data_IF_811015223881
#
_entry.id   IF_811015223881
#
_cell.length_a   1.000
_cell.length_b   1.000
_cell.length_c   1.000
_cell.angle_alpha   90.00
_cell.angle_beta   90.00
_cell.angle_gamma   90.00
#
_symmetry.space_group_name_H-M   'P 1'
#
loop_
_entity.id
_entity.type
_entity.pdbx_description
1 polymer ?
#
# COMPACT_ATOMS: atom_id res chain seq x y z
N UNK A 1 -65.64 -12.03 50.21
CA UNK A 1 -65.25 -10.64 50.24
C UNK A 1 -63.50 -11.57 50.16
N UNK A 2 -62.73 -10.89 49.29
CA UNK A 2 -63.27 -9.72 47.97
C UNK A 2 -62.01 -9.38 47.90
N UNK A 3 -61.69 -9.25 47.00
CA UNK A 3 -60.10 -7.93 46.73
C UNK A 3 -58.70 -8.99 47.05
N UNK A 4 -58.06 -8.84 45.76
CA UNK A 4 -56.97 -8.42 45.02
C UNK A 4 -56.05 -7.54 45.24
N UNK A 5 -54.34 -7.83 44.93
CA UNK A 5 -54.09 -7.92 44.16
C UNK A 5 -52.06 -8.72 44.04
N UNK A 6 -52.05 -9.79 43.09
CA UNK A 6 -50.73 -9.70 42.29
C UNK A 6 -50.07 -8.80 42.31
N UNK A 7 -48.52 -9.12 42.55
CA UNK A 7 -47.52 -10.07 41.86
C UNK A 7 -46.58 -10.70 42.65
N UNK A 8 -45.84 -11.83 42.74
CA UNK A 8 -45.06 -12.76 41.35
C UNK A 8 -44.06 -11.54 41.16
N UNK A 9 -42.61 -12.05 41.15
CA UNK A 9 -42.02 -13.12 41.14
C UNK A 9 -40.92 -12.80 41.95
N UNK A 10 -39.90 -13.81 42.54
CA UNK A 10 -39.41 -14.96 43.08
C UNK A 10 -39.33 -15.95 44.61
N UNK A 11 -39.02 -16.64 44.71
CA UNK A 11 -38.38 -17.31 46.13
C UNK A 11 -36.65 -17.40 45.90
N UNK A 12 -36.62 -18.05 47.17
CA UNK A 12 -35.27 -18.91 47.15
C UNK A 12 -34.11 -18.27 47.38
N UNK A 13 -32.94 -18.49 48.58
CA UNK A 13 -32.68 -19.03 49.80
C UNK A 13 -31.42 -18.60 50.02
N UNK A 14 -31.41 -18.56 51.53
CA UNK A 14 -30.65 -19.46 52.40
C UNK A 14 -29.09 -19.56 51.75
N UNK A 15 -28.36 -19.39 53.03
CA UNK A 15 -28.03 -19.90 54.03
C UNK A 15 -27.25 -18.98 55.11
N UNK A 16 -27.59 -19.29 56.48
CA UNK A 16 -27.41 -18.23 57.32
C UNK A 16 -26.33 -19.14 58.21
N UNK A 17 -25.37 -18.75 58.19
CA UNK A 17 -23.79 -19.38 59.59
C UNK A 17 -23.59 -18.10 60.37
N UNK A 18 -24.30 -17.77 61.19
CA UNK A 18 -23.87 -16.93 62.50
C UNK A 18 -23.05 -17.61 63.40
N UNK A 19 -22.11 -16.88 64.35
CA UNK A 19 -21.21 -18.31 65.07
C UNK A 19 -20.09 -17.97 64.97
N UNK A 20 -19.39 -16.67 65.59
CA UNK A 20 -19.18 -15.69 66.52
C UNK A 20 -17.89 -16.45 67.93
N UNK A 21 -16.61 -15.14 67.05
CA UNK A 21 -15.39 -15.09 67.64
C UNK A 21 -14.69 -15.81 68.31
N UNK A 22 -13.36 -15.17 68.30
CA UNK A 22 -12.14 -16.27 69.23
C UNK A 22 -11.74 -17.11 68.70
N UNK A 23 -10.28 -16.60 67.96
CA UNK A 23 -8.97 -16.28 68.54
C UNK A 23 -8.46 -16.94 69.71
N UNK A 24 -7.19 -17.69 69.27
CA UNK A 24 -5.76 -17.21 68.96
C UNK A 24 -4.81 -18.30 68.82
N UNK A 25 -3.97 -17.70 67.94
CA UNK A 25 -2.33 -17.65 68.45
C UNK A 25 -2.23 -19.16 67.70
N UNK A 26 -1.27 -19.79 67.04
CA UNK A 26 -0.18 -20.33 66.53
C UNK A 26 0.97 -19.76 64.92
N UNK A 27 2.19 -19.67 65.56
CA UNK A 27 2.76 -18.82 64.87
C UNK A 27 3.52 -19.25 63.69
N UNK A 28 4.27 -18.34 63.00
CA UNK A 28 4.93 -18.73 62.09
C UNK A 28 5.84 -19.02 60.83
N UNK A 29 6.19 -18.50 59.69
CA UNK A 29 6.71 -18.73 59.06
C UNK A 29 6.23 -18.57 57.83
N UNK A 30 4.85 -18.64 57.65
CA UNK A 30 3.77 -18.48 56.14
C UNK A 30 3.72 -17.45 55.78
N UNK A 31 3.48 -16.29 56.64
CA UNK A 31 3.61 -14.97 55.92
C UNK A 31 4.17 -14.55 55.18
N UNK A 32 5.85 -14.28 55.89
CA UNK A 32 6.75 -13.88 55.44
C UNK A 32 7.55 -14.17 54.37
N UNK A 33 7.15 -15.22 53.46
CA UNK A 33 6.92 -15.93 52.48
C UNK A 33 6.20 -15.63 51.33
N UNK A 34 4.68 -15.44 51.42
CA UNK A 34 3.90 -15.13 50.84
C UNK A 34 4.30 -13.15 49.78
N UNK A 35 4.24 -12.36 50.71
CA UNK A 35 5.12 -10.82 50.21
C UNK A 35 6.25 -11.10 49.56
N UNK A 36 7.31 -11.83 50.15
CA UNK A 36 8.83 -11.81 49.48
C UNK A 36 8.27 -12.13 47.73
N UNK A 37 6.80 -13.47 47.52
CA UNK A 37 7.00 -13.67 46.55
C UNK A 37 6.17 -12.94 45.18
N UNK A 38 4.75 -11.89 46.20
CA UNK A 38 4.73 -11.21 45.74
C UNK A 38 5.67 -9.62 44.74
N UNK A 39 6.17 -9.68 45.85
CA UNK A 39 7.52 -8.12 45.67
C UNK A 39 8.38 -8.65 44.98
N UNK A 40 8.79 -10.10 44.75
CA UNK A 40 9.45 -10.89 43.61
C UNK A 40 8.74 -11.17 42.50
N UNK A 41 7.34 -11.31 42.79
CA UNK A 41 6.38 -11.78 41.30
C UNK A 41 6.67 -10.42 40.63
N UNK A 42 6.18 -8.96 41.36
CA UNK A 42 6.01 -7.69 40.93
C UNK A 42 7.39 -7.32 40.05
N UNK A 43 8.39 -7.77 40.59
CA UNK A 43 10.02 -7.34 39.90
C UNK A 43 10.56 -7.94 39.18
N UNK A 44 10.03 -9.45 38.84
CA UNK A 44 9.86 -10.05 37.86
C UNK A 44 8.49 -9.67 36.50
N UNK A 45 7.78 -9.01 36.89
CA UNK A 45 6.77 -8.81 35.81
C UNK A 45 7.29 -7.05 35.73
N UNK A 46 7.24 -6.73 36.19
CA UNK A 46 8.45 -4.94 35.40
C UNK A 46 9.66 -5.60 34.89
N UNK A 47 10.74 -6.31 35.64
CA UNK A 47 11.59 -6.51 34.69
C UNK A 47 11.07 -7.51 33.05
N UNK A 48 10.40 -8.35 32.92
CA UNK A 48 9.90 -8.86 32.33
C UNK A 48 9.09 -7.92 31.11
N UNK A 49 8.27 -6.74 31.75
CA UNK A 49 8.17 -5.60 30.61
C UNK A 49 9.10 -4.93 29.80
N UNK A 50 9.83 -4.25 30.72
CA UNK A 50 10.89 -3.72 30.12
C UNK A 50 12.15 -4.21 29.42
N UNK A 51 12.38 -5.66 29.53
CA UNK A 51 13.03 -6.37 28.60
C UNK A 51 12.28 -6.94 27.66
N UNK A 52 11.23 -6.86 27.06
CA UNK A 52 10.19 -6.65 26.34
C UNK A 52 9.88 -5.79 25.44
N UNK A 53 10.00 -4.45 26.20
CA UNK A 53 9.77 -3.18 25.38
C UNK A 53 11.57 -3.40 24.74
N UNK A 54 12.34 -3.45 25.76
CA UNK A 54 13.57 -2.93 24.95
C UNK A 54 14.23 -3.91 23.80
N UNK A 55 13.58 -5.15 23.25
CA UNK A 55 13.64 -6.45 22.73
C UNK A 55 12.89 -6.03 21.33
N UNK A 56 11.48 -5.62 21.69
CA UNK A 56 10.74 -4.81 20.70
C UNK A 56 11.25 -4.02 19.73
N UNK A 57 11.87 -2.78 21.17
CA UNK A 57 12.27 -1.35 20.18
C UNK A 57 14.10 -1.59 19.50
N UNK A 58 14.64 -2.64 20.12
CA UNK A 58 16.29 -2.84 19.59
C UNK A 58 15.77 -4.17 18.25
N UNK A 59 15.02 -5.21 18.76
CA UNK A 59 14.68 -6.40 17.57
C UNK A 59 14.01 -5.93 16.47
N UNK A 60 13.51 -5.01 16.60
CA UNK A 60 12.63 -4.79 15.25
C UNK A 60 13.64 -4.11 14.14
N UNK A 61 14.64 -4.42 14.05
CA UNK A 61 15.88 -3.72 13.32
C UNK A 61 15.90 -4.48 12.03
N UNK A 62 14.67 -4.77 11.17
CA UNK A 62 14.98 -5.40 9.65
C UNK A 62 13.33 -4.80 9.03
N UNK A 63 13.81 -3.80 8.43
CA UNK A 63 12.70 -2.99 7.83
C UNK A 63 12.46 -4.02 6.28
N UNK A 64 12.33 -4.98 6.08
CA UNK A 64 11.95 -5.18 4.78
C UNK A 64 11.55 -4.75 3.87
N UNK A 65 12.99 -4.35 3.07
CA UNK A 65 13.28 -3.75 1.79
C UNK A 65 12.08 -4.57 0.93
N UNK A 66 10.81 -3.52 0.75
CA UNK A 66 9.61 -3.63 -0.43
C UNK A 66 10.75 -3.77 -1.42
N UNK A 67 10.78 -5.14 -1.88
CA UNK A 67 11.42 -5.27 -3.32
C UNK A 67 9.77 -4.54 -4.36
N UNK A 68 10.20 -3.15 -4.34
CA UNK A 68 8.89 -3.38 -5.62
C UNK A 68 8.99 -3.74 -6.57
N UNK A 69 8.17 -4.49 -6.89
CA UNK A 69 8.92 -5.18 -8.59
C UNK A 69 7.85 -3.93 -9.09
N UNK A 70 8.85 -3.35 -9.92
CA UNK A 70 8.88 -2.08 -11.14
C UNK A 70 8.25 -2.44 -12.01
N UNK A 71 6.71 -3.36 -12.28
CA UNK A 71 6.31 -3.34 -13.33
C UNK A 71 6.56 -2.06 -14.47
N UNK A 72 7.14 -2.60 -15.45
CA UNK A 72 7.01 -1.64 -16.64
C UNK A 72 6.14 -0.67 -16.39
N UNK A 73 6.66 0.03 -16.68
CA UNK A 73 4.74 1.62 -16.54
C UNK A 73 4.41 0.77 -17.79
N UNK A 74 2.92 0.24 -17.91
CA UNK A 74 2.02 0.40 -19.06
C UNK A 74 2.05 2.07 -19.81
N UNK A 75 2.95 1.30 -20.83
CA UNK A 75 2.72 2.49 -22.09
C UNK A 75 1.44 1.94 -23.11
N UNK A 76 1.19 3.27 -23.76
CA UNK A 76 -0.08 2.90 -24.60
C UNK A 76 0.47 3.54 -25.98
N UNK A 77 0.00 2.97 -27.00
CA UNK A 77 0.04 2.78 -28.14
C UNK A 77 -0.81 3.51 -29.23
N UNK A 78 -0.71 4.71 -29.63
CA UNK A 78 -1.35 5.04 -30.77
C UNK A 78 -0.89 5.77 -32.22
N UNK A 79 -1.80 4.66 -33.30
CA UNK A 79 -1.21 4.24 -34.50
C UNK A 79 -1.60 6.22 -34.90
N UNK A 80 -0.80 6.57 -35.79
CA UNK A 80 -0.93 7.91 -36.70
C UNK A 80 -1.74 7.05 -38.40
N UNK A 81 -2.06 8.28 -39.19
CA UNK A 81 -2.68 7.42 -40.25
C UNK A 81 -1.49 7.11 -40.93
N UNK A 82 -1.69 6.64 -42.01
CA UNK A 82 -0.11 6.26 -42.81
C UNK A 82 -0.27 7.02 -44.49
N UNK A 83 0.73 8.14 -43.99
CA UNK A 83 1.09 9.07 -44.87
C UNK A 83 2.19 9.10 -45.66
N UNK A 84 2.12 10.06 -46.88
CA UNK A 84 3.17 10.05 -47.65
C UNK A 84 3.48 11.17 -48.36
N UNK A 85 5.35 11.44 -47.69
CA UNK A 85 5.49 13.09 -47.99
C UNK A 85 7.14 12.79 -48.97
N UNK A 86 6.77 14.38 -49.60
CA UNK A 86 8.12 14.26 -50.58
C UNK A 86 9.26 14.92 -49.65
N UNK A 87 10.43 13.87 -49.67
CA UNK A 87 11.94 14.34 -49.35
C UNK A 87 12.34 15.63 -50.15
N UNK A 88 13.54 16.08 -49.22
CA UNK A 88 14.28 17.25 -50.11
C UNK A 88 15.44 16.42 -51.07
N UNK A 89 15.52 16.86 -52.16
CA UNK A 89 16.35 15.95 -52.88
C UNK A 89 17.39 17.43 -53.68
N UNK A 90 18.73 17.06 -54.16
CA UNK A 90 19.59 17.89 -54.72
C UNK A 90 19.45 17.57 -56.60
N UNK A 91 18.94 16.85 -56.76
CA UNK A 91 19.19 16.44 -58.35
C UNK A 91 17.97 16.79 -58.71
N UNK A 92 17.27 17.73 -58.51
CA UNK A 92 15.51 17.49 -59.21
C UNK A 92 14.97 16.55 -59.17
N UNK A 93 15.27 15.46 -58.86
CA UNK A 93 14.41 14.08 -58.78
C UNK A 93 13.33 14.11 -57.83
N UNK A 94 12.47 13.89 -57.64
CA UNK A 94 11.13 14.12 -56.63
C UNK A 94 11.16 12.46 -55.75
N UNK A 95 11.33 12.32 -54.55
CA UNK A 95 11.44 11.56 -53.76
C UNK A 95 10.61 11.25 -52.97
N UNK A 96 9.83 10.34 -52.63
CA UNK A 96 8.89 10.32 -52.10
C UNK A 96 8.57 8.77 -51.32
N UNK A 97 8.42 9.53 -49.53
CA UNK A 97 8.29 8.67 -48.33
C UNK A 97 7.35 8.40 -47.67
N UNK A 98 7.06 6.97 -47.70
CA UNK A 98 5.86 6.64 -47.39
C UNK A 98 5.92 5.47 -45.81
N UNK A 99 5.31 6.52 -44.98
CA UNK A 99 5.03 5.66 -43.88
C UNK A 99 3.97 5.83 -42.86
N UNK A 100 4.26 4.78 -41.19
CA UNK A 100 3.10 4.87 -40.62
C UNK A 100 4.06 4.75 -39.49
N UNK A 101 3.52 5.60 -38.15
CA UNK A 101 4.01 5.75 -36.91
C UNK A 101 3.03 5.43 -35.78
N UNK A 102 3.56 4.87 -35.00
CA UNK A 102 3.16 4.91 -33.65
C UNK A 102 3.33 5.20 -32.57
N UNK A 103 2.11 6.54 -32.39
CA UNK A 103 2.88 7.09 -30.92
C UNK A 103 3.12 6.41 -29.37
N UNK A 104 4.15 6.50 -28.98
CA UNK A 104 3.92 5.80 -27.49
C UNK A 104 3.46 6.87 -26.69
N UNK A 105 2.86 7.15 -25.59
CA UNK A 105 2.45 7.47 -24.59
C UNK A 105 2.13 6.69 -23.36
N UNK A 106 2.16 7.61 -22.11
CA UNK A 106 2.60 6.94 -20.66
C UNK A 106 0.75 6.50 -19.95
N UNK A 107 -0.51 7.43 -20.79
CA UNK A 107 -1.65 6.94 -20.45
C UNK A 107 -2.68 7.19 -21.41
N UNK A 108 -3.68 6.59 -21.22
CA UNK A 108 -5.33 6.77 -22.28
C UNK A 108 -5.26 8.12 -22.38
N UNK A 109 -5.32 8.64 -21.04
CA UNK A 109 -5.82 9.98 -20.93
C UNK A 109 -4.84 10.58 -21.93
N UNK A 110 -3.65 10.83 -21.94
CA UNK A 110 -3.05 11.20 -23.13
C UNK A 110 -3.04 10.93 -24.16
N UNK A 111 -3.41 10.02 -24.61
CA UNK A 111 -4.22 9.24 -26.26
C UNK A 111 -5.43 10.30 -26.79
N UNK A 112 -6.67 11.06 -25.22
CA UNK A 112 -7.58 11.21 -25.89
C UNK A 112 -7.22 12.99 -25.68
N UNK A 113 -6.45 12.94 -25.31
CA UNK A 113 -5.16 14.57 -25.26
C UNK A 113 -4.58 14.77 -26.56
N UNK A 114 -4.30 13.94 -27.49
CA UNK A 114 -3.62 13.96 -28.65
C UNK A 114 -4.34 14.16 -29.69
N UNK A 115 -5.37 13.33 -29.64
CA UNK A 115 -6.79 12.96 -30.84
C UNK A 115 -6.95 13.82 -30.93
N UNK A 116 -7.76 15.42 -30.63
CA UNK A 116 -8.13 16.30 -31.00
C UNK A 116 -7.19 17.29 -31.64
N UNK A 117 -5.78 16.90 -31.21
CA UNK A 117 -4.44 17.92 -32.18
C UNK A 117 -3.98 16.81 -33.13
N UNK A 118 -4.24 15.45 -33.49
CA UNK A 118 -3.49 14.70 -34.30
C UNK A 118 -3.23 15.21 -35.74
N UNK A 119 -4.25 16.14 -36.27
CA UNK A 119 -4.25 16.95 -37.38
C UNK A 119 -2.87 18.12 -37.34
N UNK A 120 -2.54 18.41 -36.19
CA UNK A 120 -1.12 19.50 -36.08
C UNK A 120 0.01 18.05 -36.03
N UNK A 121 -0.35 17.58 -35.05
CA UNK A 121 0.83 16.83 -34.55
C UNK A 121 1.18 15.67 -36.13
N UNK A 122 0.40 15.77 -37.06
CA UNK A 122 0.70 14.89 -39.12
C UNK A 122 1.08 16.46 -39.36
N UNK A 123 0.74 17.30 -39.44
CA UNK A 123 1.36 18.88 -40.08
C UNK A 123 3.09 18.66 -39.40
N UNK A 124 3.62 18.76 -38.15
CA UNK A 124 4.64 18.63 -37.68
C UNK A 124 5.57 17.99 -37.90
N UNK A 125 5.10 16.28 -38.47
CA UNK A 125 5.72 15.35 -39.10
C UNK A 125 5.96 15.65 -40.78
N UNK A 126 5.11 16.24 -41.32
CA UNK A 126 4.83 16.47 -42.27
C UNK A 126 5.86 17.58 -43.06
N UNK A 127 6.34 18.75 -42.15
CA UNK A 127 7.18 19.77 -42.04
C UNK A 127 8.67 18.95 -42.17
N UNK A 128 8.65 18.48 -41.19
CA UNK A 128 10.03 18.08 -40.34
C UNK A 128 10.66 16.72 -41.44
N UNK A 129 9.44 16.58 -42.33
CA UNK A 129 10.29 14.71 -42.62
C UNK A 129 10.51 15.33 -43.96
N UNK A 130 9.73 16.22 -44.49
CA UNK A 130 9.89 16.95 -46.44
C UNK A 130 11.62 17.83 -46.16
N UNK A 131 12.07 18.59 -45.03
CA UNK A 131 13.51 18.62 -45.00
C UNK A 131 14.59 17.47 -45.12
N UNK A 132 14.22 16.41 -44.49
CA UNK A 132 15.37 15.62 -44.70
C UNK A 132 15.23 14.71 -46.22
N UNK A 133 16.64 14.40 -46.59
CA UNK A 133 16.95 13.35 -47.60
C UNK A 133 17.14 12.20 -47.34
N UNK A 134 16.81 11.52 -48.78
CA UNK A 134 17.10 10.14 -48.20
C UNK A 134 18.94 9.81 -47.65
N UNK A 135 19.76 10.35 -47.67
CA UNK A 135 20.76 10.15 -46.86
C UNK A 135 20.77 9.81 -45.68
N UNK A 136 19.72 10.84 -45.34
CA UNK A 136 19.44 10.69 -43.59
C UNK A 136 18.44 9.89 -42.87
N UNK A 137 17.70 9.13 -44.10
CA UNK A 137 16.59 7.89 -43.77
C UNK A 137 17.99 6.86 -44.03
N UNK A 138 18.74 6.07 -45.22
CA UNK A 138 19.45 5.52 -45.42
C UNK A 138 20.52 5.19 -43.78
N UNK A 139 20.94 6.71 -43.86
CA UNK A 139 22.36 6.46 -42.48
C UNK A 139 21.65 6.18 -40.83
N UNK A 140 20.72 5.97 -40.79
CA UNK A 140 20.16 6.24 -39.64
C UNK A 140 20.19 4.51 -39.18
N UNK A 141 20.15 3.54 -40.07
CA UNK A 141 20.98 1.73 -39.83
C UNK A 141 21.99 2.13 -40.11
N UNK A 142 23.10 1.77 -39.20
CA UNK A 142 24.24 1.20 -39.04
C UNK A 142 24.14 -0.31 -40.46
#
# INVERSE_FOLDING_TARGET
>A
MANEAVADQDPVDEDTEEGAEGEEGQEGKKSKLKLIIIAGGALVLILGLAAGAYFMFFAGGDSEAVVEEILPPETFFYDLPEMTVNLSSVENKEQFLKLSVALEVASEEMVAAIEPRVTRVIDAFQVYLRELRRSDLEGSAG
#
